data_IF_245901496232
#
_entry.id   IF_245901496232
#
_cell.length_a   1.000
_cell.length_b   1.000
_cell.length_c   1.000
_cell.angle_alpha   90.00
_cell.angle_beta   90.00
_cell.angle_gamma   90.00
#
_symmetry.space_group_name_H-M   'P 1'
#
loop_
_entity.id
_entity.type
_entity.pdbx_description
1 polymer ?
#
# COMPACT_ATOMS: atom_id res chain seq x y z
N UNK A 1 5.81 36.48 -0.17
CA UNK A 1 7.11 35.97 -0.45
C UNK A 1 8.36 35.89 0.68
N UNK A 2 8.70 34.71 1.80
CA UNK A 2 10.24 34.47 2.25
C UNK A 2 10.73 33.53 1.21
N UNK A 3 12.03 34.07 0.81
CA UNK A 3 13.27 33.32 0.52
C UNK A 3 13.87 32.29 1.33
N UNK A 4 13.78 31.04 0.81
CA UNK A 4 13.99 30.20 1.77
C UNK A 4 15.53 29.96 1.69
N UNK A 5 16.68 30.32 2.21
CA UNK A 5 18.24 29.92 1.88
C UNK A 5 18.58 28.69 1.52
N UNK A 6 19.17 29.09 0.25
CA UNK A 6 20.24 27.63 -0.19
C UNK A 6 20.82 27.39 1.13
N UNK A 7 21.33 26.05 1.51
CA UNK A 7 21.53 25.46 2.66
C UNK A 7 22.83 25.59 2.06
N UNK A 8 24.05 25.92 3.30
CA UNK A 8 25.57 26.52 3.34
C UNK A 8 26.21 24.50 2.79
N UNK A 9 26.84 24.64 1.39
CA UNK A 9 27.73 23.36 0.93
C UNK A 9 27.93 22.29 2.40
N UNK A 10 27.32 21.40 2.47
CA UNK A 10 27.55 20.36 3.42
C UNK A 10 28.57 19.96 4.14
N UNK A 11 29.51 20.59 4.64
CA UNK A 11 30.99 20.56 5.21
C UNK A 11 31.12 19.05 5.47
N UNK A 12 32.25 18.17 4.79
CA UNK A 12 32.50 16.90 4.39
C UNK A 12 32.17 16.22 5.68
N UNK A 13 31.82 15.41 6.42
CA UNK A 13 31.19 14.55 7.34
C UNK A 13 32.59 13.57 7.50
N UNK A 14 33.18 14.22 9.33
CA UNK A 14 34.92 13.19 9.38
C UNK A 14 34.26 11.76 9.02
N UNK A 15 35.36 11.52 8.53
CA UNK A 15 35.63 10.01 8.30
C UNK A 15 35.03 9.45 7.18
N UNK A 16 34.20 10.05 6.20
CA UNK A 16 33.52 9.39 4.97
C UNK A 16 34.76 10.06 3.99
N UNK A 17 35.07 8.61 3.15
CA UNK A 17 35.27 9.21 1.76
C UNK A 17 35.45 10.13 1.06
N UNK A 18 36.30 10.62 0.69
CA UNK A 18 35.95 12.49 -0.06
C UNK A 18 35.52 12.33 -1.25
N UNK A 19 35.26 10.85 -2.05
CA UNK A 19 34.43 10.55 -2.93
C UNK A 19 32.79 10.93 -3.00
N UNK A 20 32.62 10.93 -1.70
CA UNK A 20 30.97 10.22 -0.79
C UNK A 20 30.06 11.40 -0.82
N UNK A 21 29.12 11.59 -2.11
CA UNK A 21 28.26 12.82 -2.49
C UNK A 21 27.15 12.52 -1.42
N UNK A 22 27.03 13.80 -0.92
CA UNK A 22 25.97 13.56 -0.30
C UNK A 22 24.77 13.61 -1.05
N UNK A 23 23.77 12.61 -0.75
CA UNK A 23 22.56 12.29 -1.55
C UNK A 23 21.02 12.23 -0.07
N UNK A 24 19.68 13.29 -1.43
CA UNK A 24 18.83 13.56 0.20
C UNK A 24 17.97 11.75 0.01
N UNK A 25 17.12 11.59 0.92
CA UNK A 25 17.09 10.80 1.12
C UNK A 25 15.28 10.69 1.61
N UNK A 26 14.53 10.09 0.32
CA UNK A 26 13.17 10.46 0.86
C UNK A 26 12.41 8.38 1.23
N UNK A 27 11.11 9.05 1.30
CA UNK A 27 9.78 7.44 1.63
C UNK A 27 8.66 7.85 0.58
N UNK A 28 8.38 7.11 0.02
CA UNK A 28 6.82 6.85 -0.75
C UNK A 28 6.07 5.95 -0.51
N UNK A 29 4.68 6.01 -0.06
CA UNK A 29 4.13 4.75 0.49
C UNK A 29 3.25 4.37 -1.16
N UNK A 30 3.24 3.17 -0.97
CA UNK A 30 2.07 2.46 -1.35
C UNK A 30 0.86 2.10 -0.29
N UNK A 31 0.06 2.88 -0.26
CA UNK A 31 -1.07 2.33 0.78
C UNK A 31 -2.22 1.91 -0.02
N UNK A 32 -2.54 0.75 0.10
CA UNK A 32 -3.57 -0.10 -0.34
C UNK A 32 -4.88 -0.11 0.62
N UNK A 33 -6.27 -0.16 0.33
CA UNK A 33 -7.15 -0.05 0.77
C UNK A 33 -8.37 -1.25 0.01
N UNK A 34 -9.74 -2.16 0.07
CA UNK A 34 -10.52 -2.35 -0.14
C UNK A 34 -11.78 -1.12 0.33
N UNK A 35 -12.10 -0.39 -0.41
CA UNK A 35 -13.37 0.42 -0.56
C UNK A 35 -14.11 0.23 -1.34
N UNK A 36 -15.59 0.90 -1.62
CA UNK A 36 -16.72 0.98 -2.41
C UNK A 36 -16.58 -0.07 -3.43
N UNK A 37 -16.16 -1.76 -2.79
CA UNK A 37 -16.03 -2.82 -3.76
C UNK A 37 -14.99 -2.65 -5.00
N UNK A 38 -14.16 -1.87 -4.49
CA UNK A 38 -12.69 -1.76 -5.57
C UNK A 38 -11.20 -1.60 -4.37
N UNK A 39 -10.06 -1.95 -5.11
CA UNK A 39 -8.97 -1.89 -4.79
C UNK A 39 -8.62 -0.58 -4.77
N UNK A 40 -8.03 0.44 -3.81
CA UNK A 40 -8.45 1.72 -3.91
C UNK A 40 -6.74 1.64 -3.45
N UNK A 41 -6.24 2.78 -3.66
CA UNK A 41 -4.23 3.36 -3.09
C UNK A 41 -4.75 4.75 -2.81
N UNK A 42 -3.89 5.12 -2.03
CA UNK A 42 -3.89 6.57 -1.54
C UNK A 42 -3.16 7.58 -2.00
N UNK A 43 -3.67 8.74 -2.54
CA UNK A 43 -2.77 9.30 -3.34
C UNK A 43 -2.90 10.60 -2.55
N UNK A 44 -1.64 11.93 -2.85
CA UNK A 44 -1.54 12.81 -2.38
C UNK A 44 -1.79 13.64 -3.88
N UNK A 45 -2.39 14.90 -3.74
CA UNK A 45 -1.86 16.38 -4.99
C UNK A 45 -0.98 16.76 -4.33
N UNK A 46 0.11 17.34 -5.23
CA UNK A 46 1.23 18.29 -5.09
C UNK A 46 0.55 19.65 -5.08
N UNK A 47 1.58 20.20 -3.63
CA UNK A 47 0.95 21.70 -3.57
C UNK A 47 2.08 22.78 -3.93
N UNK A 48 2.65 21.50 -4.28
CA UNK A 48 4.19 22.33 -5.00
C UNK A 48 5.13 22.11 -5.85
N UNK A 49 6.09 22.81 -6.77
CA UNK A 49 6.94 22.06 -7.84
C UNK A 49 7.92 21.24 -7.03
N UNK A 50 8.21 19.98 -8.18
CA UNK A 50 8.17 19.87 -9.31
C UNK A 50 6.58 19.24 -9.77
N UNK A 51 6.22 19.08 -10.32
CA UNK A 51 5.11 18.54 -10.59
C UNK A 51 3.43 19.00 -10.19
N UNK A 52 3.51 20.41 -9.76
CA UNK A 52 2.30 20.96 -8.88
C UNK A 52 1.02 20.64 -9.96
N UNK A 53 0.12 20.33 -8.60
CA UNK A 53 -1.35 19.79 -9.44
C UNK A 53 -1.32 18.21 -9.42
N UNK A 54 -0.31 17.13 -9.77
CA UNK A 54 0.01 16.10 -10.23
C UNK A 54 -0.21 15.50 -8.77
N UNK A 55 -1.09 14.17 -8.82
CA UNK A 55 -1.25 13.46 -7.65
C UNK A 55 0.11 12.42 -7.68
N UNK A 56 0.52 12.34 -6.28
CA UNK A 56 1.55 11.55 -6.10
C UNK A 56 1.06 10.14 -4.88
N UNK A 57 1.86 9.15 -4.78
CA UNK A 57 1.89 8.23 -3.87
C UNK A 57 2.30 9.00 -2.37
N UNK A 58 1.99 8.74 -1.58
CA UNK A 58 2.22 9.66 -0.32
C UNK A 58 3.92 9.86 0.30
N UNK A 59 4.79 10.36 1.09
CA UNK A 59 5.77 10.64 1.07
C UNK A 59 6.92 12.00 1.34
N UNK A 60 7.64 12.20 1.35
CA UNK A 60 8.75 12.93 2.03
C UNK A 60 9.91 12.39 2.26
N UNK A 61 10.71 13.37 2.92
CA UNK A 61 12.53 13.25 3.37
C UNK A 61 12.76 12.96 4.46
N UNK A 62 13.50 12.02 4.68
CA UNK A 62 13.87 11.73 5.95
C UNK A 62 14.81 12.20 6.59
N UNK A 63 14.43 12.81 8.42
CA UNK A 63 14.48 13.64 8.54
C UNK A 63 16.21 13.37 9.34
N UNK A 64 16.86 13.62 10.48
CA UNK A 64 18.15 13.22 10.72
C UNK A 64 18.18 12.44 12.15
N UNK A 65 16.69 12.15 13.06
CA UNK A 65 16.81 11.63 14.18
C UNK A 65 15.66 10.83 13.81
N UNK A 66 15.29 10.41 12.71
CA UNK A 66 14.27 9.06 12.43
C UNK A 66 14.61 7.97 11.23
N UNK A 67 14.26 6.58 11.61
CA UNK A 67 14.61 5.31 10.92
C UNK A 67 13.38 5.66 9.31
N UNK A 68 13.51 4.94 8.75
CA UNK A 68 13.17 4.66 7.56
C UNK A 68 11.41 4.29 7.37
N UNK A 69 11.28 3.41 8.53
CA UNK A 69 10.24 3.43 8.96
C UNK A 69 9.23 4.02 9.75
N UNK A 70 10.04 4.78 10.29
CA UNK A 70 9.26 5.81 11.03
C UNK A 70 8.83 6.95 10.23
N UNK A 71 9.79 7.77 9.09
CA UNK A 71 9.60 8.53 8.28
C UNK A 71 8.51 8.27 7.74
N UNK A 72 7.99 7.04 7.15
CA UNK A 72 7.22 6.11 6.26
C UNK A 72 5.62 6.38 6.96
N UNK A 73 5.86 6.16 8.40
CA UNK A 73 4.57 6.28 9.09
C UNK A 73 4.36 7.84 9.68
N UNK A 74 5.51 8.73 9.56
CA UNK A 74 5.16 9.96 10.00
C UNK A 74 4.54 10.82 8.88
N UNK A 75 5.42 10.53 7.20
CA UNK A 75 4.42 11.29 6.48
C UNK A 75 3.16 10.66 5.95
N UNK A 76 2.94 9.50 6.86
CA UNK A 76 1.36 9.22 6.07
C UNK A 76 0.77 9.81 6.77
N UNK A 77 1.01 9.96 8.47
CA UNK A 77 0.00 10.87 9.56
C UNK A 77 0.29 12.21 8.88
N UNK A 78 1.10 12.54 8.68
CA UNK A 78 1.40 14.36 7.89
C UNK A 78 0.48 14.99 6.83
N UNK A 79 0.70 13.98 5.77
CA UNK A 79 0.25 14.28 4.39
C UNK A 79 -1.51 13.63 4.42
N UNK A 80 -2.22 12.75 5.07
CA UNK A 80 -3.19 12.18 4.83
C UNK A 80 -4.43 12.30 6.21
N UNK A 81 -3.65 12.60 7.77
CA UNK A 81 -4.57 12.32 8.81
C UNK A 81 -4.60 10.74 9.11
N UNK A 82 -3.69 9.62 8.74
CA UNK A 82 -3.66 8.11 9.34
C UNK A 82 -3.23 8.14 9.77
N UNK A 83 -3.58 8.28 11.46
CA UNK A 83 -2.85 8.13 12.41
C UNK A 83 -2.34 6.58 12.87
N UNK A 84 -3.86 5.75 12.51
CA UNK A 84 -3.51 3.90 12.34
C UNK A 84 -2.37 3.54 11.96
N UNK A 85 -1.30 2.79 12.90
CA UNK A 85 -0.57 1.75 11.86
C UNK A 85 -1.34 0.53 10.90
N UNK A 86 -1.10 0.65 9.54
CA UNK A 86 -1.65 0.08 8.82
C UNK A 86 -1.48 -1.72 9.10
N UNK A 87 -2.68 -2.68 8.85
CA UNK A 87 -2.26 -3.97 9.44
C UNK A 87 -1.26 -4.63 8.68
N UNK A 88 -0.32 -4.40 7.81
CA UNK A 88 0.80 -4.50 7.56
C UNK A 88 1.86 -3.41 7.13
N UNK A 89 2.86 -3.16 7.13
CA UNK A 89 3.77 -2.54 6.68
C UNK A 89 5.01 -3.29 6.24
N UNK A 90 5.75 -3.03 5.06
CA UNK A 90 7.24 -3.57 4.48
C UNK A 90 7.46 -2.88 3.44
N UNK A 91 9.10 -2.68 3.93
CA UNK A 91 9.72 -1.91 2.85
C UNK A 91 9.50 -2.90 1.24
N UNK A 92 9.08 -2.30 0.18
CA UNK A 92 9.17 -2.51 -0.81
C UNK A 92 10.58 -2.58 -1.94
N UNK A 93 10.71 -1.81 -2.04
CA UNK A 93 11.96 -1.46 -2.64
C UNK A 93 12.80 0.01 -2.57
N UNK A 94 13.90 -0.08 -3.18
CA UNK A 94 15.03 1.28 -3.24
C UNK A 94 15.38 1.79 -4.19
N UNK A 95 14.57 2.93 -4.82
CA UNK A 95 14.66 3.74 -5.88
C UNK A 95 15.43 4.77 -6.41
N UNK A 96 16.54 4.58 -6.91
CA UNK A 96 17.83 5.37 -7.00
C UNK A 96 18.55 5.91 -8.38
N UNK A 97 17.71 5.86 -9.43
CA UNK A 97 18.02 6.24 -10.64
C UNK A 97 18.42 7.95 -10.82
N UNK A 98 19.47 8.11 -11.25
CA UNK A 98 20.09 9.54 -11.38
C UNK A 98 19.24 10.66 -11.81
N UNK A 99 17.76 10.36 -12.78
CA UNK A 99 17.11 11.32 -12.93
C UNK A 99 15.52 11.24 -12.88
N UNK A 100 15.24 10.35 -11.72
CA UNK A 100 14.08 10.16 -10.82
C UNK A 100 13.33 11.38 -10.70
N UNK A 101 14.16 12.04 -9.70
CA UNK A 101 13.57 13.26 -9.37
C UNK A 101 14.19 14.78 -10.03
N UNK A 102 13.71 15.40 -10.78
CA UNK A 102 14.34 17.02 -11.53
C UNK A 102 15.07 18.06 -10.35
N UNK A 103 14.64 18.00 -9.29
CA UNK A 103 15.45 18.54 -8.40
C UNK A 103 17.16 18.11 -7.76
N UNK A 104 17.78 17.20 -8.18
CA UNK A 104 18.88 16.45 -8.16
C UNK A 104 19.07 15.21 -7.59
N UNK A 105 19.90 14.30 -7.17
CA UNK A 105 20.10 12.75 -6.60
C UNK A 105 19.36 12.91 -5.54
N UNK A 106 18.03 12.06 -5.86
CA UNK A 106 17.00 11.64 -4.57
C UNK A 106 17.25 9.92 -4.94
N UNK A 107 17.16 9.80 -3.92
CA UNK A 107 17.02 8.04 -3.59
C UNK A 107 15.75 8.16 -2.59
N UNK A 108 14.64 7.12 -3.00
CA UNK A 108 13.78 6.84 -2.15
C UNK A 108 13.34 5.65 -1.47
N UNK A 109 13.48 5.38 -1.12
CA UNK A 109 12.74 3.68 0.19
C UNK A 109 11.28 3.72 -0.09
N UNK A 110 10.97 2.66 -1.24
CA UNK A 110 9.15 2.90 -1.03
C UNK A 110 9.14 1.81 0.12
N UNK A 111 7.49 1.92 0.80
CA UNK A 111 6.77 0.91 1.43
C UNK A 111 5.72 0.99 1.14
N UNK A 112 5.34 -0.65 1.22
CA UNK A 112 3.88 -1.37 1.05
C UNK A 112 2.97 -1.09 1.95
N UNK A 113 1.92 -0.70 2.05
CA UNK A 113 0.80 -0.69 3.15
C UNK A 113 -0.50 -1.37 2.94
N UNK A 114 -0.88 -2.23 3.70
CA UNK A 114 -2.13 -2.66 3.52
C UNK A 114 -3.07 -2.37 4.73
N UNK A 115 -4.12 -1.82 4.81
CA UNK A 115 -4.81 -0.96 5.83
C UNK A 115 -6.29 -0.85 5.61
N UNK A 116 -7.34 -1.57 6.48
CA UNK A 116 -8.65 -1.74 6.42
C UNK A 116 -9.14 0.34 7.04
N UNK A 117 -8.62 0.63 6.03
CA UNK A 117 -9.21 2.09 6.60
C UNK A 117 -10.70 2.74 6.10
N UNK A 118 -11.77 3.03 6.70
CA UNK A 118 -12.82 3.38 6.78
C UNK A 118 -12.56 4.55 6.25
N UNK A 119 -11.68 5.61 6.76
CA UNK A 119 -11.79 6.86 7.51
C UNK A 119 -10.97 7.59 5.99
N UNK A 120 -11.89 8.83 4.95
CA UNK A 120 -11.41 9.83 4.32
C UNK A 120 -10.15 10.22 4.64
N UNK A 121 -8.92 10.50 3.43
CA UNK A 121 -7.94 11.12 4.41
C UNK A 121 -8.35 12.75 4.51
N UNK A 122 -7.62 13.21 5.00
CA UNK A 122 -7.09 14.62 5.47
C UNK A 122 -5.75 15.29 5.00
N UNK A 123 -6.08 16.41 3.79
CA UNK A 123 -4.36 16.39 3.30
C UNK A 123 -4.21 17.27 4.46
N UNK A 124 -2.82 17.06 4.60
CA UNK A 124 -1.77 17.99 5.25
C UNK A 124 -0.49 18.49 4.77
N UNK A 125 0.24 19.08 5.40
CA UNK A 125 1.47 19.93 5.16
C UNK A 125 1.53 20.16 3.76
N UNK A 126 2.26 19.95 2.65
CA UNK A 126 2.19 20.29 1.28
C UNK A 126 1.40 19.85 0.50
N UNK A 127 0.71 19.00 0.80
CA UNK A 127 -0.39 18.17 0.12
C UNK A 127 -2.07 19.29 -0.32
N UNK A 128 -1.97 19.63 -1.36
CA UNK A 128 -3.06 20.76 -1.76
C UNK A 128 -4.35 19.97 -1.58
N UNK A 129 -4.28 18.45 -2.11
CA UNK A 129 -5.68 17.47 -1.45
C UNK A 129 -5.28 16.16 -1.41
N UNK A 130 -5.89 15.42 -0.71
CA UNK A 130 -5.50 13.57 -0.58
C UNK A 130 -6.59 13.09 -0.79
N UNK A 131 -7.17 11.86 -1.35
CA UNK A 131 -7.73 10.55 -2.07
C UNK A 131 -7.62 9.39 -1.72
N UNK A 132 -8.26 8.51 -1.64
CA UNK A 132 -8.59 6.98 -2.00
C UNK A 132 -9.04 7.19 -3.86
N UNK A 133 -8.23 6.47 -4.73
CA UNK A 133 -8.39 6.62 -5.88
C UNK A 133 -8.42 4.91 -6.10
N UNK A 134 -9.38 4.16 -7.03
CA UNK A 134 -9.55 3.07 -7.88
C UNK A 134 -7.88 2.70 -8.39
N UNK A 135 -7.52 1.61 -7.98
CA UNK A 135 -6.34 1.72 -8.61
C UNK A 135 -6.41 1.36 -10.41
N UNK A 136 -7.14 1.03 -10.51
CA UNK A 136 -7.36 0.94 -12.40
C UNK A 136 -7.20 2.22 -13.26
N UNK A 137 -8.06 3.30 -12.50
CA UNK A 137 -7.67 4.74 -12.65
C UNK A 137 -6.80 5.30 -11.80
N UNK A 138 -5.93 5.16 -11.11
CA UNK A 138 -4.86 5.69 -10.28
C UNK A 138 -3.67 6.84 -11.52
N UNK A 139 -3.58 6.29 -12.10
CA UNK A 139 -2.01 6.69 -13.34
C UNK A 139 -3.28 7.24 -14.51
N UNK A 140 -4.35 8.18 -14.65
CA UNK A 140 -5.04 8.33 -15.53
C UNK A 140 -4.39 9.69 -15.86
N UNK A 141 -4.39 10.11 -17.14
CA UNK A 141 -3.40 10.96 -17.78
C UNK A 141 -3.58 12.47 -16.90
N UNK A 142 -2.33 13.00 -16.74
CA UNK A 142 -0.85 12.97 -17.34
C UNK A 142 -0.45 11.66 -16.77
N UNK A 143 -0.99 11.08 -15.69
CA UNK A 143 0.04 9.79 -14.92
C UNK A 143 0.49 10.58 -13.61
N UNK A 144 1.08 9.73 -12.53
CA UNK A 144 1.61 10.00 -11.17
C UNK A 144 2.77 10.94 -11.72
N UNK A 145 3.20 11.80 -10.67
CA UNK A 145 4.24 12.40 -10.46
C UNK A 145 5.97 11.78 -10.06
N UNK A 146 6.57 11.49 -10.88
CA UNK A 146 7.87 11.28 -10.94
C UNK A 146 7.97 9.92 -11.05
N UNK A 147 8.45 8.74 -10.89
CA UNK A 147 7.91 7.71 -11.32
C UNK A 147 7.27 7.16 -10.58
N UNK A 148 6.79 7.45 -9.58
CA UNK A 148 5.35 6.77 -8.68
C UNK A 148 4.55 5.95 -9.45
N UNK A 149 4.34 5.99 -10.80
CA UNK A 149 3.81 4.81 -11.39
C UNK A 149 4.67 3.33 -11.35
N UNK A 150 5.69 3.45 -11.79
CA UNK A 150 6.48 2.15 -11.30
C UNK A 150 6.52 1.79 -9.89
N UNK A 151 6.77 2.09 -9.09
CA UNK A 151 6.46 1.87 -7.61
C UNK A 151 4.82 1.64 -7.35
N UNK A 152 4.05 2.17 -7.78
CA UNK A 152 2.33 1.64 -7.67
C UNK A 152 2.43 0.24 -7.97
N UNK A 153 3.31 0.46 -9.31
CA UNK A 153 3.22 -1.43 -10.19
C UNK A 153 3.74 -1.99 -8.86
N UNK A 154 5.05 -1.78 -9.02
CA UNK A 154 5.79 -2.93 -7.59
C UNK A 154 4.96 -3.61 -6.40
N UNK A 155 4.36 -2.28 -6.07
CA UNK A 155 3.59 -2.33 -4.89
C UNK A 155 2.47 -3.27 -5.05
N UNK A 156 1.40 -3.28 -6.32
CA UNK A 156 0.40 -3.64 -6.65
C UNK A 156 1.06 -5.69 -6.48
N UNK A 157 2.20 -5.90 -7.59
CA UNK A 157 2.54 -6.80 -7.26
C UNK A 157 2.68 -7.79 -6.16
N UNK A 158 3.57 -6.88 -5.51
CA UNK A 158 4.07 -7.29 -3.74
C UNK A 158 2.52 -7.37 -3.24
N UNK A 159 1.20 -6.87 -3.13
CA UNK A 159 0.74 -6.55 -2.28
C UNK A 159 -0.06 -8.18 -2.87
N UNK A 160 -0.29 -8.23 -4.48
CA UNK A 160 -1.06 -9.75 -4.87
C UNK A 160 -0.28 -10.87 -4.17
N UNK A 161 1.24 -11.13 -4.36
CA UNK A 161 1.91 -12.14 -4.12
C UNK A 161 1.83 -12.33 -2.46
N UNK A 162 1.81 -11.02 -1.50
CA UNK A 162 1.46 -11.20 -0.13
C UNK A 162 0.45 -12.38 -0.18
N UNK A 163 -0.88 -11.92 -0.72
CA UNK A 163 -1.64 -12.53 -0.57
C UNK A 163 -2.05 -14.25 -0.46
N UNK A 164 -0.91 -14.62 -1.56
CA UNK A 164 -0.80 -15.97 -1.82
C UNK A 164 0.04 -16.38 -0.88
N UNK A 165 0.55 -16.25 0.06
CA UNK A 165 1.45 -16.77 1.04
C UNK A 165 0.80 -15.90 2.47
N UNK A 166 0.04 -15.26 2.61
CA UNK A 166 0.05 -14.65 4.16
C UNK A 166 -1.91 -14.25 4.78
N UNK A 167 -1.59 -14.63 5.61
CA UNK A 167 -3.23 -14.04 6.08
C UNK A 167 -3.76 -12.91 5.68
N UNK A 168 -3.30 -12.01 5.35
CA UNK A 168 -3.44 -10.54 5.50
C UNK A 168 -4.66 -10.45 5.26
N UNK A 169 -5.29 -10.78 3.81
CA UNK A 169 -6.71 -10.73 3.31
C UNK A 169 -7.92 -10.63 4.43
N UNK A 170 -7.47 -11.65 5.73
CA UNK A 170 -8.62 -11.07 6.61
C UNK A 170 -8.57 -10.15 7.09
N UNK A 171 -7.40 -9.20 6.92
CA UNK A 171 -7.18 -7.84 8.04
C UNK A 171 -8.56 -6.74 7.34
N UNK A 172 -8.51 -7.15 6.03
CA UNK A 172 -9.72 -6.62 5.60
C UNK A 172 -11.53 -6.46 5.47
N UNK A 173 -11.30 -7.86 6.64
CA UNK A 173 -12.57 -8.35 6.75
C UNK A 173 -13.00 -7.66 8.16
N UNK A 174 -14.82 -7.74 8.35
CA UNK A 174 -14.72 -7.56 9.59
C UNK A 174 -14.87 -8.51 10.52
N UNK A 175 -14.90 -8.39 11.72
CA UNK A 175 -14.48 -9.27 12.79
C UNK A 175 -14.89 -10.71 12.83
N UNK A 176 -16.06 -10.69 11.68
CA UNK A 176 -16.79 -11.77 11.41
C UNK A 176 -17.16 -11.62 10.45
N UNK A 177 -16.64 -12.90 9.53
CA UNK A 177 -16.86 -12.87 8.20
C UNK A 177 -17.25 -14.05 7.58
N UNK A 178 -17.71 -13.74 6.69
CA UNK A 178 -17.97 -14.91 5.68
C UNK A 178 -17.11 -15.44 4.54
N UNK A 179 -16.73 -16.85 4.07
CA UNK A 179 -15.95 -16.99 3.00
C UNK A 179 -16.38 -16.60 1.88
N UNK A 180 -17.44 -15.88 1.72
CA UNK A 180 -17.70 -15.60 0.32
C UNK A 180 -17.17 -13.65 0.41
N UNK A 181 -17.48 -13.44 1.74
CA UNK A 181 -16.88 -12.01 1.64
C UNK A 181 -15.50 -11.80 1.60
N UNK A 182 -14.20 -13.22 2.08
CA UNK A 182 -12.82 -13.41 2.10
C UNK A 182 -12.58 -13.07 1.05
N UNK A 183 -13.34 -14.12 0.52
CA UNK A 183 -13.23 -14.52 -1.40
C UNK A 183 -13.65 -13.39 -2.11
N UNK A 184 -14.54 -12.54 -2.02
CA UNK A 184 -14.76 -10.91 -2.57
C UNK A 184 -13.06 -10.01 -2.57
N UNK A 185 -12.43 -9.69 -1.37
CA UNK A 185 -11.62 -9.24 -0.78
C UNK A 185 -9.82 -9.69 -2.08
N UNK A 186 -9.77 -10.89 -1.81
CA UNK A 186 -9.53 -11.97 -2.62
C UNK A 186 -9.27 -11.37 -4.25
N UNK A 187 -10.63 -11.31 -4.88
CA UNK A 187 -11.28 -10.87 -6.20
C UNK A 187 -11.28 -9.74 -6.57
N UNK A 188 -11.17 -9.04 -5.58
CA UNK A 188 -10.79 -7.36 -5.50
C UNK A 188 -9.32 -7.20 -5.96
N UNK A 189 -8.28 -7.83 -4.83
CA UNK A 189 -6.89 -7.28 -4.90
C UNK A 189 -6.24 -8.23 -6.37
N UNK A 190 -7.07 -9.35 -6.69
CA UNK A 190 -6.02 -10.31 -7.79
C UNK A 190 -6.66 -9.52 -8.98
N UNK A 191 -7.65 -8.64 -9.08
CA UNK A 191 -8.04 -8.70 -10.39
C UNK A 191 -9.28 -9.69 -10.80
N UNK A 192 -9.34 -10.40 -10.27
CA UNK A 192 -10.11 -12.13 -10.94
C UNK A 192 -10.82 -12.44 -10.28
N UNK A 193 -11.39 -13.24 -11.64
CA UNK A 193 -13.02 -14.43 -10.50
C UNK A 193 -12.10 -15.36 -9.48
N UNK A 194 -12.53 -15.95 -8.52
CA UNK A 194 -12.16 -17.34 -7.98
C UNK A 194 -13.27 -18.25 -7.81
N UNK A 195 -12.94 -19.49 -8.26
CA UNK A 195 -14.39 -20.48 -7.71
C UNK A 195 -14.67 -20.78 -6.65
N UNK A 196 -15.86 -20.40 -6.05
CA UNK A 196 -16.59 -20.66 -5.06
C UNK A 196 -16.28 -21.94 -4.20
N UNK A 197 -16.45 -22.96 -4.76
CA UNK A 197 -16.26 -23.99 -3.92
C UNK A 197 -14.36 -24.20 -4.21
N UNK A 198 -13.88 -23.93 -4.81
CA UNK A 198 -12.02 -24.32 -4.58
C UNK A 198 -11.63 -23.07 -3.12
N UNK A 199 -11.69 -21.85 -3.69
CA UNK A 199 -12.00 -21.35 -2.28
C UNK A 199 -12.35 -22.23 -1.39
N UNK A 200 -13.59 -22.05 -0.97
CA UNK A 200 -13.74 -22.52 0.31
C UNK A 200 -13.50 -23.72 0.67
N UNK A 201 -12.51 -24.80 0.49
CA UNK A 201 -12.19 -26.12 0.46
C UNK A 201 -10.86 -25.49 0.60
N UNK A 202 -10.26 -24.77 0.29
CA UNK A 202 -8.62 -23.95 0.13
C UNK A 202 -8.88 -23.52 1.65
N UNK A 203 -9.45 -22.47 1.72
CA UNK A 203 -9.52 -21.83 2.62
C UNK A 203 -9.99 -22.21 4.37
N UNK A 204 -11.23 -23.35 3.97
CA UNK A 204 -11.30 -23.80 5.53
C UNK A 204 -10.41 -24.86 6.01
N UNK A 205 -9.57 -25.84 4.95
CA UNK A 205 -9.34 -26.74 5.47
C UNK A 205 -7.67 -26.22 5.42
N UNK A 206 -7.11 -24.69 5.74
CA UNK A 206 -5.48 -24.26 5.75
C UNK A 206 -5.55 -23.77 7.47
N UNK A 207 -5.01 -25.22 7.87
CA UNK A 207 -4.62 -24.89 9.20
C UNK A 207 -4.26 -23.31 9.63
N UNK A 208 -5.18 -22.46 10.82
CA UNK A 208 -5.08 -21.58 11.55
C UNK A 208 -5.33 -20.64 10.60
N UNK A 209 -6.00 -20.47 9.27
CA UNK A 209 -6.35 -19.35 8.87
C UNK A 209 -7.63 -19.23 9.21
N UNK A 210 -8.48 -20.12 9.38
CA UNK A 210 -10.09 -19.35 9.84
C UNK A 210 -10.66 -20.28 11.39
N UNK A 211 -10.93 -19.84 11.72
CA UNK A 211 -11.65 -20.18 12.94
C UNK A 211 -13.34 -20.15 12.99
N UNK A 212 -13.92 -21.16 12.74
CA UNK A 212 -15.58 -20.98 12.93
C UNK A 212 -16.10 -20.50 14.01
N UNK A 213 -17.57 -19.54 14.03
CA UNK A 213 -17.60 -19.00 15.25
C UNK A 213 -18.99 -20.18 16.01
N UNK A 214 -19.23 -20.92 14.92
CA UNK A 214 -20.88 -21.99 15.23
C UNK A 214 -21.72 -20.76 14.67
N UNK A 215 -21.86 -19.59 14.95
CA UNK A 215 -22.53 -19.18 13.90
C UNK A 215 -22.81 -18.52 12.47
N UNK A 216 -24.16 -18.32 12.26
CA UNK A 216 -24.98 -18.17 10.37
C UNK A 216 -25.41 -17.02 10.24
N UNK A 217 -25.19 -16.15 9.22
CA UNK A 217 -26.02 -14.99 8.91
C UNK A 217 -26.50 -15.50 7.42
N UNK A 218 -27.35 -14.46 7.12
CA UNK A 218 -28.49 -14.54 5.81
C UNK A 218 -28.02 -13.30 4.96
N UNK A 219 -27.15 -12.45 5.65
CA UNK A 219 -27.00 -10.60 5.03
C UNK A 219 -26.33 -10.90 3.91
N UNK A 220 -25.40 -11.91 2.63
CA UNK A 220 -25.20 -12.54 1.51
C UNK A 220 -26.03 -13.16 0.88
N UNK A 221 -27.39 -13.17 1.53
CA UNK A 221 -28.80 -13.96 0.75
C UNK A 221 -28.41 -16.01 0.71
N UNK A 222 -29.64 -16.05 0.02
CA UNK A 222 -29.43 -17.63 0.07
C UNK A 222 -29.77 -18.35 1.60
N UNK A 223 -28.78 -19.38 1.25
CA UNK A 223 -28.88 -20.51 2.84
C UNK A 223 -28.35 -19.67 3.74
N UNK A 224 -28.22 -19.93 5.30
CA UNK A 224 -27.36 -19.21 5.65
C UNK A 224 -25.48 -19.82 5.92
N UNK A 225 -24.85 -18.40 5.65
CA UNK A 225 -23.73 -18.82 5.48
C UNK A 225 -23.32 -18.79 6.85
N UNK A 226 -21.99 -19.99 7.31
CA UNK A 226 -21.01 -19.97 8.95
C UNK A 226 -20.18 -18.65 8.88
N UNK A 227 -20.13 -18.32 9.67
CA UNK A 227 -19.22 -16.84 10.35
C UNK A 227 -18.05 -17.73 10.87
N UNK A 228 -16.86 -16.85 10.23
CA UNK A 228 -15.49 -17.18 10.70
C UNK A 228 -14.76 -15.58 11.30
N UNK A 229 -14.06 -16.56 11.99
CA UNK A 229 -13.10 -15.14 12.63
C UNK A 229 -11.30 -15.22 12.08
N UNK A 230 -11.02 -14.21 11.93
CA UNK A 230 -9.03 -14.60 11.55
C UNK A 230 -8.15 -15.57 12.54
N UNK A 231 -7.90 -16.65 11.82
CA UNK A 231 -6.81 -17.41 13.09
C UNK A 231 -5.75 -17.10 13.16
N UNK A 232 -4.70 -17.80 13.93
CA UNK A 232 -3.47 -17.14 14.01
C UNK A 232 -2.27 -17.52 13.16
N UNK A 233 -2.22 -18.06 12.12
CA UNK A 233 -1.72 -18.30 10.84
C UNK A 233 -0.92 -16.79 10.58
N UNK A 234 0.11 -16.63 10.44
CA UNK A 234 0.99 -15.88 9.74
C UNK A 234 1.15 -15.69 8.22
N UNK A 235 1.28 -17.27 7.89
CA UNK A 235 1.76 -17.70 6.95
C UNK A 235 1.04 -18.95 6.11
N UNK A 236 0.58 -19.37 4.73
CA UNK A 236 -0.75 -20.12 4.56
C UNK A 236 -0.30 -21.24 3.76
N UNK A 237 0.04 -22.17 4.47
CA UNK A 237 0.80 -23.38 3.97
C UNK A 237 -0.51 -24.68 3.39
N UNK A 238 -0.60 -25.42 2.41
CA UNK A 238 0.43 -24.53 1.15
C UNK A 238 -0.62 -23.08 0.74
N UNK A 239 0.21 -22.46 -0.03
CA UNK A 239 0.64 -21.34 -0.65
C UNK A 239 -0.90 -21.34 -1.17
N UNK A 240 -1.77 -20.17 -1.80
CA UNK A 240 -3.12 -20.06 -2.59
C UNK A 240 -2.71 -19.36 -3.64
N UNK A 241 -2.14 -19.92 -4.72
CA UNK A 241 -1.64 -19.30 -5.92
C UNK A 241 -3.09 -18.60 -6.46
N UNK A 242 -2.52 -17.46 -7.22
CA UNK A 242 -3.40 -16.64 -7.87
C UNK A 242 -3.51 -17.60 -9.29
N UNK A 243 -4.75 -17.50 -9.52
CA UNK A 243 -5.29 -17.74 -10.84
C UNK A 243 -3.95 -16.95 -11.97
N UNK A 244 -3.87 -17.91 -12.65
CA UNK A 244 -3.04 -17.40 -13.84
C UNK A 244 -4.20 -16.96 -14.75
N UNK A 245 -3.83 -15.80 -15.79
CA UNK A 245 -4.72 -15.74 -16.56
C UNK A 245 -4.31 -16.35 -17.85
N UNK A 246 -5.35 -16.94 -18.33
CA UNK A 246 -4.91 -17.69 -19.12
C UNK A 246 -5.13 -16.55 -20.40
N UNK A 247 -4.11 -17.24 -21.13
CA UNK A 247 -3.43 -16.59 -22.66
C UNK A 247 -5.10 -16.48 -23.22
N UNK A 248 -6.00 -15.47 -23.66
CA UNK A 248 -7.21 -15.83 -24.67
C UNK A 248 -6.54 -16.76 -25.69
N UNK A 249 -7.34 -17.69 -25.94
CA UNK A 249 -7.00 -18.49 -27.23
C UNK A 249 -6.78 -17.91 -28.61
#
# INVERSE_FOLDING_TARGET
MRSRSVPAAVAASPGLPVDVVPIALSVDLVLLTVRDDQLCVLLVRRGIEPFRGRWALPGGFVRPQEDLAEAAVRELAEETGVRRRPAHLEQLATYGAPARDPRGRVVTVAFLALAPLSQAPVAGTDAAASRWAPVAGAGDPPGLAFDHQAILGDGLERARAKFEYSAVATAFCEPEFTVAELRRIYELVWGGRLDPRNFHRKVTGTAGFLVPTGRFTTRDGGRPAELYRRGDAGVLHPAMLRPTARPNP
#
